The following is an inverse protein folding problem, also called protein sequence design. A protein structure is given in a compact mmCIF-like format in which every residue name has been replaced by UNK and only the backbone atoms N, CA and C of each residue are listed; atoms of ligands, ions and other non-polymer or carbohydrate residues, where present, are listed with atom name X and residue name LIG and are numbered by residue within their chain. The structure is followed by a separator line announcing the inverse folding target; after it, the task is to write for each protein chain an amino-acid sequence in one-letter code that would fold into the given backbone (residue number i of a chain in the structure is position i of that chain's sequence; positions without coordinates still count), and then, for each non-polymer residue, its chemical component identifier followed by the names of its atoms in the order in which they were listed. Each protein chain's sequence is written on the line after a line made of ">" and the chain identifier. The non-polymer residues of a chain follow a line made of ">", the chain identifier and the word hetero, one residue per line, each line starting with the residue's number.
data_IF_603120082374
#
_entry.id   IF_603120082374
#
_cell.length_a   1.000
_cell.length_b   1.000
_cell.length_c   1.000
_cell.angle_alpha   90.00
_cell.angle_beta   90.00
_cell.angle_gamma   90.00
#
_symmetry.space_group_name_H-M   'P 1'
#
loop_
_entity.id
_entity.type
_entity.pdbx_description
1 polymer ?
#
# COMPACT_ATOMS: atom_id res chain seq x y z
N UNK A 1 33.36 -8.78 12.25
CA UNK A 1 32.77 -9.03 13.08
C UNK A 1 31.83 -8.00 13.61
N UNK A 2 31.77 -7.12 14.51
CA UNK A 2 31.48 -5.45 15.05
C UNK A 2 31.03 -4.84 13.55
N UNK A 3 32.33 -4.14 12.42
CA UNK A 3 31.87 -3.95 11.43
C UNK A 3 30.37 -4.34 10.57
N UNK A 4 30.10 -5.62 10.74
CA UNK A 4 29.49 -6.37 9.70
C UNK A 4 28.15 -6.59 10.71
N UNK A 5 28.27 -6.52 11.56
CA UNK A 5 27.07 -5.69 12.45
C UNK A 5 26.34 -4.46 12.13
N UNK A 6 27.25 -3.62 12.10
CA UNK A 6 26.82 -2.20 11.68
C UNK A 6 26.49 -1.99 10.79
N UNK A 7 27.01 -2.86 9.58
CA UNK A 7 26.35 -2.51 8.43
C UNK A 7 25.30 -3.44 7.99
N UNK A 8 24.96 -4.68 8.52
CA UNK A 8 23.59 -5.35 8.52
C UNK A 8 22.33 -4.30 9.34
N UNK A 9 23.29 -3.89 10.37
CA UNK A 9 21.77 -2.90 11.25
C UNK A 9 21.87 -1.53 10.49
N UNK A 10 22.50 -0.85 9.63
CA UNK A 10 22.20 0.37 8.79
C UNK A 10 21.79 -0.07 7.69
N UNK A 11 21.84 -1.25 7.12
CA UNK A 11 20.75 -1.80 5.60
C UNK A 11 19.19 -2.11 6.50
N UNK A 12 19.24 -2.58 7.41
CA UNK A 12 17.52 -2.34 8.04
C UNK A 12 17.20 -1.11 8.42
N UNK A 13 18.03 -0.55 9.17
CA UNK A 13 17.55 1.25 9.15
C UNK A 13 17.10 2.42 7.75
N UNK A 14 18.03 1.31 6.74
CA UNK A 14 17.50 2.08 5.56
C UNK A 14 16.64 1.76 4.49
N UNK A 15 16.05 0.18 4.67
CA UNK A 15 14.61 -0.13 4.29
C UNK A 15 13.55 0.34 5.01
N UNK A 16 13.95 0.37 6.26
CA UNK A 16 13.01 0.95 7.58
C UNK A 16 12.88 2.83 6.73
N UNK A 17 13.47 3.46 6.77
CA UNK A 17 13.56 4.89 6.08
C UNK A 17 12.69 4.89 5.32
N UNK A 18 12.64 3.80 3.65
CA UNK A 18 12.25 4.13 2.64
C UNK A 18 10.80 3.32 2.84
N UNK A 19 10.66 2.03 3.76
CA UNK A 19 9.22 1.78 4.02
C UNK A 19 8.13 3.01 4.80
N UNK A 20 8.76 3.87 5.41
CA UNK A 20 8.29 4.86 6.79
C UNK A 20 7.94 6.40 5.53
N UNK A 21 8.94 6.11 4.56
CA UNK A 21 8.60 7.31 3.62
C UNK A 21 7.23 7.06 2.71
N UNK A 22 7.37 5.65 2.45
CA UNK A 22 5.73 5.24 1.42
C UNK A 22 4.86 4.93 2.31
N UNK A 23 5.03 4.92 3.92
CA UNK A 23 3.43 4.70 4.94
C UNK A 23 3.18 6.36 4.80
N UNK A 24 4.01 7.32 4.74
CA UNK A 24 3.85 8.41 4.94
C UNK A 24 3.29 9.17 3.33
N UNK A 25 3.77 8.83 2.49
CA UNK A 25 3.13 8.89 0.82
C UNK A 25 1.11 8.43 0.62
N UNK A 26 1.58 7.08 1.31
CA UNK A 26 0.33 6.24 1.69
C UNK A 26 -0.83 7.31 2.33
N UNK A 27 -0.70 7.62 3.56
CA UNK A 27 -1.13 8.47 4.35
C UNK A 27 -1.46 10.32 4.21
N UNK A 28 -0.85 10.34 2.85
CA UNK A 28 -1.27 11.80 2.45
C UNK A 28 -2.33 11.45 2.15
N UNK A 29 -2.52 10.36 1.04
CA UNK A 29 -3.34 9.73 -0.21
C UNK A 29 -5.14 9.86 0.39
N UNK A 30 -4.86 8.57 1.25
CA UNK A 30 -5.78 7.97 2.02
C UNK A 30 -6.86 8.58 2.70
N UNK A 31 -7.94 8.12 2.70
CA UNK A 31 -9.25 9.01 4.19
C UNK A 31 -9.07 10.63 4.03
N UNK A 32 -8.55 11.13 3.09
CA UNK A 32 -9.27 11.90 2.07
C UNK A 32 -10.85 12.67 2.43
N UNK A 33 -10.68 13.45 3.49
CA UNK A 33 -12.45 13.79 3.65
C UNK A 33 -13.06 15.16 3.16
N UNK A 34 -12.07 15.52 2.01
CA UNK A 34 -12.60 16.21 1.34
C UNK A 34 -13.41 15.47 0.01
N UNK A 35 -13.34 14.02 0.17
CA UNK A 35 -13.32 13.49 -1.32
C UNK A 35 -14.51 12.40 -0.64
N UNK A 36 -14.79 12.04 0.38
CA UNK A 36 -15.46 11.12 0.89
C UNK A 36 -16.89 11.05 0.39
N UNK A 37 -17.44 12.01 -0.83
CA UNK A 37 -18.51 12.85 -1.35
C UNK A 37 -18.48 12.68 -2.82
N UNK A 38 -17.70 12.17 -3.62
CA UNK A 38 -17.15 12.55 -4.98
C UNK A 38 -17.37 11.07 -5.28
N UNK A 39 -18.26 11.12 -6.40
CA UNK A 39 -18.75 9.71 -7.33
C UNK A 39 -17.61 9.89 -8.49
N UNK A 40 -16.51 9.92 -8.63
CA UNK A 40 -15.00 10.24 -9.14
C UNK A 40 -14.12 9.67 -8.70
N UNK A 41 -14.56 9.62 -7.29
CA UNK A 41 -13.29 9.17 -6.02
C UNK A 41 -13.75 7.83 -5.24
N UNK A 42 -15.09 7.31 -5.80
CA UNK A 42 -15.65 6.02 -4.78
C UNK A 42 -16.09 5.04 -5.64
N UNK A 43 -15.67 4.83 -6.62
CA UNK A 43 -15.57 3.68 -7.08
C UNK A 43 -14.75 3.47 -8.64
N UNK A 44 -14.01 4.54 -9.36
CA UNK A 44 -13.05 4.39 -10.34
C UNK A 44 -11.70 5.30 -10.24
N UNK A 45 -10.92 4.73 -11.00
CA UNK A 45 -9.37 5.59 -10.68
C UNK A 45 -8.64 5.18 -9.76
N UNK A 46 -7.48 5.65 -9.68
CA UNK A 46 -6.08 5.42 -9.18
C UNK A 46 -6.58 5.13 -7.58
N UNK A 47 -7.51 6.41 -7.26
CA UNK A 47 -7.69 6.71 -5.75
C UNK A 47 -7.95 5.36 -5.05
N UNK A 48 -9.41 4.92 -6.10
CA UNK A 48 -9.86 3.53 -6.01
C UNK A 48 -8.89 2.11 -5.47
N UNK A 49 -8.08 2.13 -6.45
CA UNK A 49 -7.02 1.00 -6.55
C UNK A 49 -6.29 0.98 -5.31
N UNK A 50 -5.81 2.42 -4.88
CA UNK A 50 -5.24 3.22 -3.50
C UNK A 50 -5.99 2.48 -2.44
N UNK A 51 -7.15 2.50 -2.14
CA UNK A 51 -7.89 2.37 -1.11
C UNK A 51 -8.52 0.79 -0.48
N UNK A 52 -8.16 -0.11 -2.08
CA UNK A 52 -8.51 -1.34 -1.85
C UNK A 52 -7.59 -1.66 -1.64
N UNK A 53 -5.92 -1.27 -1.82
CA UNK A 53 -4.52 -1.77 -2.05
C UNK A 53 -4.49 -1.10 -0.04
N UNK A 54 -4.82 -0.67 0.00
CA UNK A 54 -4.79 -0.12 2.14
C UNK A 54 -5.29 -1.03 2.46
N UNK A 55 -6.46 -1.56 2.18
CA UNK A 55 -7.62 -2.72 2.62
C UNK A 55 -7.08 -3.96 2.90
N UNK A 56 -6.45 -4.62 1.58
CA UNK A 56 -5.44 -5.23 1.41
C UNK A 56 -4.46 -5.74 2.29
N UNK A 57 -3.93 -4.56 2.55
CA UNK A 57 -2.55 -4.45 3.12
C UNK A 57 -2.59 -4.12 4.90
N UNK A 58 -3.36 -3.51 5.15
CA UNK A 58 -3.78 -3.37 6.64
C UNK A 58 -4.89 -4.21 7.22
N UNK A 59 -6.16 -4.33 6.58
CA UNK A 59 -7.07 -4.73 7.02
C UNK A 59 -7.64 -6.21 6.91
N UNK A 60 -6.45 -7.05 6.10
CA UNK A 60 -6.51 -8.32 6.86
C UNK A 60 -7.72 -9.37 7.49
N UNK A 61 -8.48 -9.91 7.50
CA UNK A 61 -9.48 -10.81 8.16
C UNK A 61 -9.26 -12.60 7.94
N UNK A 62 -9.19 -13.47 8.82
CA UNK A 62 -9.38 -14.52 8.83
C UNK A 62 -10.99 -14.89 8.46
N UNK A 63 -11.12 -16.64 7.98
CA UNK A 63 -12.33 -17.31 8.01
C UNK A 63 -12.91 -16.67 9.04
N UNK A 64 -13.05 -16.39 10.11
CA UNK A 64 -14.27 -15.91 11.38
C UNK A 64 -14.29 -14.09 11.30
N UNK A 65 -13.71 -13.26 10.39
CA UNK A 65 -14.04 -12.03 10.20
C UNK A 65 -12.74 -11.52 11.31
N UNK A 66 -11.91 -11.71 12.12
CA UNK A 66 -11.22 -11.45 12.83
C UNK A 66 -10.16 -10.88 12.17
N UNK A 67 -9.70 -9.40 12.44
CA UNK A 67 -8.35 -8.82 11.99
C UNK A 67 -7.07 -9.63 12.16
N UNK A 68 -6.45 -9.82 11.10
CA UNK A 68 -4.98 -10.42 11.78
C UNK A 68 -3.97 -9.45 11.22
N UNK A 69 -3.22 -9.41 11.92
CA UNK A 69 -2.02 -8.15 12.40
C UNK A 69 -0.97 -9.27 11.64
N UNK A 70 -0.79 -8.85 10.74
CA UNK A 70 0.74 -9.79 10.28
C UNK A 70 1.82 -8.47 9.59
N UNK A 71 2.58 -8.39 10.08
CA UNK A 71 3.65 -6.96 9.98
C UNK A 71 4.64 -7.78 9.08
N UNK A 72 4.60 -9.38 8.53
CA UNK A 72 5.58 -10.16 7.79
C UNK A 72 4.48 -9.21 6.25
N UNK A 73 3.44 -9.64 5.89
CA UNK A 73 2.76 -9.27 5.05
C UNK A 73 2.95 -7.91 4.77
N UNK A 74 2.67 -7.48 5.82
CA UNK A 74 2.82 -5.67 5.19
C UNK A 74 4.02 -5.31 5.02
N UNK A 75 5.05 -6.27 5.45
CA UNK A 75 6.50 -5.04 5.24
C UNK A 75 6.75 -6.08 3.31
N UNK A 76 6.56 -7.22 3.32
CA UNK A 76 6.26 -7.86 1.82
C UNK A 76 5.59 -7.05 1.09
N UNK A 77 4.49 -6.69 1.21
CA UNK A 77 3.72 -5.65 0.35
C UNK A 77 4.26 -4.30 0.21
N UNK A 78 5.13 -3.72 0.94
CA UNK A 78 5.32 -2.22 1.06
C UNK A 78 6.90 -2.65 0.11
N UNK A 79 7.63 -3.27 0.54
CA UNK A 79 9.02 -3.69 -0.12
C UNK A 79 8.66 -3.62 -1.87
N UNK A 80 7.69 -4.84 -2.46
CA UNK A 80 7.58 -4.99 -3.53
C UNK A 80 6.82 -4.07 -4.14
N UNK A 81 5.85 -2.60 -3.49
CA UNK A 81 5.87 -1.66 -3.87
C UNK A 81 6.40 -0.30 -4.24
N UNK A 82 7.84 -0.28 -3.26
CA UNK A 82 8.19 0.59 -3.27
C UNK A 82 9.68 -0.18 -4.43
N UNK A 83 9.90 -1.50 -4.41
CA UNK A 83 10.53 -1.77 -6.24
C UNK A 83 9.76 -1.88 -6.94
N UNK A 84 8.58 -1.26 -7.43
CA UNK A 84 7.24 -1.39 -8.43
C UNK A 84 7.70 -2.69 -9.16
N UNK A 85 7.70 -3.91 -8.48
CA UNK A 85 7.98 -5.33 -9.14
C UNK A 85 6.40 -5.48 -10.07
N UNK A 86 6.97 -6.61 -10.89
CA UNK A 86 5.70 -7.35 -11.94
C UNK A 86 4.67 -8.22 -11.23
N UNK A 87 5.21 -8.17 -10.36
CA UNK A 87 3.89 -9.46 -9.67
C UNK A 87 2.46 -8.85 -9.02
N UNK A 88 1.57 -9.95 -9.60
CA UNK A 88 0.18 -8.90 -9.68
C UNK A 88 -0.33 -9.53 -8.11
N UNK A 89 -1.36 -8.70 -7.57
CA UNK A 89 -2.08 -9.29 -6.53
C UNK A 89 -3.52 -8.42 -7.05
N UNK A 90 -4.82 -9.25 -6.39
CA UNK A 90 -5.41 -9.45 -6.42
C UNK A 90 -6.60 -8.46 -5.64
N UNK A 91 -7.19 -7.29 -5.89
CA UNK A 91 -7.79 -6.39 -4.74
C UNK A 91 -9.73 -6.69 -4.87
N UNK A 92 -9.68 -7.20 -3.93
CA UNK A 92 -11.55 -7.18 -3.66
C UNK A 92 -12.15 -6.17 -2.82
N UNK A 93 -13.28 -5.54 -3.52
CA UNK A 93 -14.09 -4.25 -2.59
C UNK A 93 -14.42 -5.40 -0.91
N UNK A 94 -14.92 -4.33 -0.49
CA UNK A 94 -15.75 -4.96 0.93
C UNK A 94 -17.04 -5.68 0.88
N UNK A 95 -18.06 -5.41 0.03
CA UNK A 95 -18.96 -6.33 -1.10
C UNK A 95 -18.55 -7.37 -1.34
N UNK A 96 -17.72 -7.82 -1.88
CA UNK A 96 -16.84 -9.03 -2.96
C UNK A 96 -17.59 -8.58 -3.84
N UNK A 97 -18.23 -7.24 -4.55
CA UNK A 97 -18.90 -7.52 -5.84
C UNK A 97 -17.46 -6.70 -6.78
N UNK A 98 -16.43 -5.73 -6.78
CA UNK A 98 -15.65 -5.90 -7.19
C UNK A 98 -14.00 -6.51 -7.30
N UNK A 99 -13.38 -6.53 -8.01
CA UNK A 99 -12.55 -7.73 -8.11
C UNK A 99 -11.25 -7.26 -9.23
N UNK A 100 -10.49 -6.56 -8.64
CA UNK A 100 -9.32 -6.06 -10.02
C UNK A 100 -7.85 -6.48 -9.43
N UNK A 101 -7.33 -7.00 -10.73
CA UNK A 101 -5.73 -7.83 -10.59
C UNK A 101 -5.07 -6.81 -11.39
N UNK A 102 -4.41 -6.27 -10.02
CA UNK A 102 -2.54 -5.00 -10.64
C UNK A 102 -1.90 -5.47 -10.16
N UNK A 103 -0.46 -5.07 -10.62
CA UNK A 103 0.85 -5.20 -10.46
C UNK A 103 1.13 -4.39 -9.50
N UNK A 104 2.00 -4.15 -8.50
CA UNK A 104 3.13 -3.45 -7.49
C UNK A 104 3.82 -2.23 -8.47
N UNK A 105 3.74 -2.28 -9.49
CA UNK A 105 4.52 -1.51 -10.45
C UNK A 105 2.79 -0.59 -11.23
N UNK A 106 1.78 -0.51 -11.57
CA UNK A 106 0.92 -0.20 -11.56
C UNK A 106 0.43 1.07 -10.07
N UNK A 107 0.04 0.19 -9.31
CA UNK A 107 0.33 0.78 -7.79
C UNK A 107 1.13 1.85 -7.50
N UNK A 108 2.05 1.69 -7.61
CA UNK A 108 3.24 2.40 -7.61
C UNK A 108 3.37 3.73 -8.63
N UNK A 109 2.79 4.04 -9.78
CA UNK A 109 2.72 4.42 -10.58
C UNK A 109 1.21 5.46 -10.38
N UNK A 110 0.20 4.56 -9.65
CA UNK A 110 -1.07 5.81 -9.10
C UNK A 110 -0.81 6.45 -7.74
N UNK A 111 0.15 5.92 -6.81
CA UNK A 111 0.89 6.65 -6.14
C UNK A 111 1.90 7.88 -6.33
N UNK A 112 2.65 8.03 -7.37
CA UNK A 112 3.31 8.94 -7.92
C UNK A 112 2.04 10.08 -8.21
N UNK A 113 1.59 9.46 -9.43
CA UNK A 113 0.17 10.66 -10.15
C UNK A 113 -0.59 11.08 -8.76
N UNK A 114 -1.33 10.46 -8.05
CA UNK A 114 -1.55 10.73 -6.11
C UNK A 114 -1.23 11.91 -6.16
N UNK A 115 -0.10 11.86 -6.15
CA UNK A 115 0.69 12.80 -4.83
C UNK A 115 1.11 14.12 -5.98
N UNK A 116 1.39 14.17 -7.09
CA UNK A 116 1.17 15.23 -8.15
C UNK A 116 0.07 15.67 -8.70
N UNK A 117 -1.32 14.92 -8.02
CA UNK A 117 -2.35 15.77 -8.19
C UNK A 117 -2.80 16.61 -6.63
N UNK A 118 -1.83 16.18 -5.56
CA UNK A 118 -1.93 17.21 -4.19
C UNK A 118 -0.88 18.32 -4.28
N UNK A 119 -0.39 18.71 -5.55
CA UNK A 119 0.51 19.77 -4.86
C UNK A 119 0.11 20.95 -6.08
#
# INVERSE_FOLDING_TARGET
>A
MENDSLLNELSRELENSRIVRLLCKLGFINERPEFNMDSRWSETGDRYLLKLFRDYVFHQVDERGRPVLDLAHVLSCLNKLDAGTSERIVLTSRDEQSCLIVSYRDLKECIESSLRELR
#
